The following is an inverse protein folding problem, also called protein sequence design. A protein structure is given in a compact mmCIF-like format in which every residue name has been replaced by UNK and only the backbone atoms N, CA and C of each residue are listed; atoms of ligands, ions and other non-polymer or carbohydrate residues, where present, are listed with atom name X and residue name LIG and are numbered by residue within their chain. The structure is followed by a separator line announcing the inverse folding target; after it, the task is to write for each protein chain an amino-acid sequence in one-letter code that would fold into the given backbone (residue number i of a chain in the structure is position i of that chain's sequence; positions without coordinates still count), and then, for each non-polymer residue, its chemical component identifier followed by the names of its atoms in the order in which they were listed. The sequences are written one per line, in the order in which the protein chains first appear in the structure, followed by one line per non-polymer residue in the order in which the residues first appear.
data_IF_781632457029
#
_entry.id   IF_781632457029
#
_cell.length_a   1.000
_cell.length_b   1.000
_cell.length_c   1.000
_cell.angle_alpha   90.00
_cell.angle_beta   90.00
_cell.angle_gamma   90.00
#
_symmetry.space_group_name_H-M   'P 1'
#
loop_
_entity.id
_entity.type
_entity.pdbx_description
1 polymer ?
#
# COMPACT_ATOMS: atom_id res chain seq x y z
N UNK A 1 -9.24 23.27 -20.82
CA UNK A 1 -7.49 23.36 -20.39
C UNK A 1 -6.95 21.94 -19.43
N UNK A 2 -8.25 21.69 -18.92
CA UNK A 2 -8.11 20.41 -18.10
C UNK A 2 -7.50 19.26 -18.22
N UNK A 3 -8.07 18.91 -19.45
CA UNK A 3 -7.65 17.87 -20.85
C UNK A 3 -6.14 17.10 -20.81
N UNK A 4 -5.71 18.67 -21.21
CA UNK A 4 -4.42 19.25 -21.71
C UNK A 4 -3.31 18.68 -20.72
N UNK A 5 -3.45 19.60 -19.14
CA UNK A 5 -2.81 19.20 -18.62
C UNK A 5 -2.75 17.35 -17.70
N UNK A 6 -4.09 17.01 -18.20
CA UNK A 6 -3.95 15.28 -17.56
C UNK A 6 -3.21 14.09 -18.74
N UNK A 7 -3.24 14.96 -19.75
CA UNK A 7 -2.61 13.99 -20.91
C UNK A 7 -0.86 13.81 -20.55
N UNK A 8 -0.64 14.88 -20.57
CA UNK A 8 0.85 15.63 -20.13
C UNK A 8 1.15 14.36 -18.82
N UNK A 9 0.48 14.45 -17.76
CA UNK A 9 0.29 14.01 -16.46
C UNK A 9 0.49 12.45 -16.76
N UNK A 10 -0.46 11.80 -17.95
CA UNK A 10 -0.23 10.75 -18.33
C UNK A 10 1.15 10.12 -18.91
N UNK A 11 1.12 10.99 -19.85
CA UNK A 11 2.31 10.70 -20.45
C UNK A 11 4.26 10.84 -19.74
N UNK A 12 4.13 11.98 -18.44
CA UNK A 12 4.88 11.55 -17.56
C UNK A 12 5.17 10.51 -16.56
N UNK A 13 3.74 9.83 -16.77
CA UNK A 13 3.96 8.38 -15.64
C UNK A 13 4.24 6.94 -16.89
N UNK A 14 4.18 7.68 -18.75
CA UNK A 14 4.73 6.21 -19.00
C UNK A 14 3.18 5.59 -19.12
N UNK A 15 2.30 5.93 -18.66
CA UNK A 15 0.72 5.18 -18.35
C UNK A 15 -0.40 5.57 -20.04
N UNK A 16 -0.09 4.99 -20.95
CA UNK A 16 -0.75 5.10 -22.60
C UNK A 16 -2.22 4.99 -22.03
N UNK A 17 -3.49 5.56 -23.11
CA UNK A 17 -4.59 4.98 -22.73
C UNK A 17 -4.98 3.48 -23.29
N UNK A 18 -3.79 2.59 -23.46
CA UNK A 18 -3.96 1.24 -23.40
C UNK A 18 -4.05 0.44 -21.95
N UNK A 19 -2.94 0.75 -21.97
CA UNK A 19 -2.53 0.62 -20.51
C UNK A 19 -3.62 0.64 -19.37
N UNK A 20 -4.19 2.82 -19.43
CA UNK A 20 -5.19 2.88 -18.97
C UNK A 20 -7.00 2.32 -19.20
N UNK A 21 -7.38 1.83 -19.93
CA UNK A 21 -8.12 1.03 -20.41
C UNK A 21 -8.07 -0.26 -19.37
N UNK A 22 -7.04 -0.85 -19.12
CA UNK A 22 -6.70 -1.95 -18.53
C UNK A 22 -6.69 -2.30 -17.34
N UNK A 23 -6.68 -0.53 -16.54
CA UNK A 23 -7.17 -0.61 -15.08
C UNK A 23 -8.26 -0.62 -15.07
N UNK A 24 -9.49 -1.19 -15.35
CA UNK A 24 -11.18 -1.71 -14.46
C UNK A 24 -11.10 -2.88 -14.71
N UNK A 25 -9.94 -3.77 -15.63
CA UNK A 25 -9.79 -5.27 -15.16
C UNK A 25 -9.15 -6.14 -14.48
N UNK A 26 -10.53 -5.92 -13.58
CA UNK A 26 -9.95 -6.99 -11.76
C UNK A 26 -9.73 -8.25 -12.22
N UNK A 27 -9.74 -8.83 -13.65
CA UNK A 27 -9.23 -10.14 -13.72
C UNK A 27 -8.07 -10.32 -13.68
N UNK A 28 -7.08 -9.24 -13.97
CA UNK A 28 -5.76 -9.01 -13.96
C UNK A 28 -4.97 -9.14 -12.22
N UNK A 29 -5.46 -9.08 -11.64
CA UNK A 29 -4.91 -8.73 -10.40
C UNK A 29 -5.22 -10.67 -9.88
N UNK A 30 -3.45 -10.78 -9.79
CA UNK A 30 -3.13 -11.85 -9.41
C UNK A 30 -3.51 -12.32 -7.77
N UNK A 31 -3.91 -11.88 -7.05
CA UNK A 31 -3.94 -11.53 -5.69
C UNK A 31 -2.77 -12.18 -4.81
N UNK A 32 -1.83 -11.69 -5.39
CA UNK A 32 -0.62 -11.51 -4.81
C UNK A 32 -0.42 -10.81 -3.06
N UNK A 33 -1.18 -10.13 -3.30
CA UNK A 33 -1.07 -9.40 -1.90
C UNK A 33 -0.63 -8.22 -1.34
N UNK A 34 0.75 -8.18 -2.30
CA UNK A 34 1.60 -6.97 -2.18
C UNK A 34 1.06 -5.28 -1.59
N UNK A 35 0.03 -5.09 -3.28
CA UNK A 35 -1.16 -3.75 -2.38
C UNK A 35 -1.37 -3.43 -1.48
N UNK A 36 -2.06 -4.90 -0.93
CA UNK A 36 -2.67 -4.61 0.21
C UNK A 36 -2.10 -4.66 1.63
N UNK A 37 -0.50 -4.87 1.71
CA UNK A 37 0.28 -4.66 2.16
C UNK A 37 1.05 -3.16 2.60
N UNK A 38 1.33 -2.57 4.36
CA UNK A 38 1.73 -1.45 4.27
C UNK A 38 2.99 -0.89 3.70
N UNK A 39 3.60 0.11 3.66
CA UNK A 39 5.06 0.36 2.37
C UNK A 39 5.12 1.72 3.05
N UNK A 40 6.22 1.83 3.25
CA UNK A 40 7.22 3.09 3.33
C UNK A 40 7.91 3.41 2.16
N UNK A 41 8.41 5.02 1.98
CA UNK A 41 9.68 5.22 1.08
C UNK A 41 10.81 5.05 1.62
N UNK A 42 11.72 4.98 1.62
CA UNK A 42 12.94 4.50 2.07
C UNK A 42 14.70 4.61 1.14
N UNK A 43 15.21 5.84 1.21
CA UNK A 43 16.11 6.07 0.40
C UNK A 43 15.81 5.30 -1.02
N UNK A 44 14.77 6.22 -1.68
CA UNK A 44 13.95 6.19 -2.95
C UNK A 44 13.25 4.89 -3.36
N UNK A 45 13.26 3.85 -2.42
CA UNK A 45 12.33 2.62 -2.08
C UNK A 45 11.69 2.11 -2.08
N UNK A 46 10.49 1.76 -2.54
CA UNK A 46 8.81 1.56 -1.70
C UNK A 46 9.46 0.39 -0.71
N UNK A 47 9.51 0.53 0.04
CA UNK A 47 10.06 -0.84 0.91
C UNK A 47 7.83 -1.52 1.72
N UNK A 48 8.37 -2.92 1.18
CA UNK A 48 7.08 -3.64 1.69
C UNK A 48 7.44 -4.03 3.19
N UNK A 49 6.44 -3.67 3.96
CA UNK A 49 6.19 -3.83 5.49
C UNK A 49 5.49 -5.01 5.45
N UNK A 50 5.88 -6.44 5.26
CA UNK A 50 4.99 -7.22 5.42
C UNK A 50 4.21 -8.24 6.55
N UNK A 51 4.67 -7.54 7.66
CA UNK A 51 3.99 -7.47 9.00
C UNK A 51 2.98 -6.83 9.29
N UNK A 52 2.72 -5.94 8.45
CA UNK A 52 1.84 -4.74 8.00
C UNK A 52 0.56 -5.08 6.84
N UNK A 53 -0.06 -6.36 7.08
CA UNK A 53 -1.28 -6.32 6.06
C UNK A 53 -2.69 -5.48 6.48
N UNK A 54 -3.26 -5.57 5.04
CA UNK A 54 -4.88 -5.00 5.70
C UNK A 54 -5.41 -6.22 6.19
N UNK A 55 -6.25 -5.31 7.21
CA UNK A 55 -7.04 -6.58 8.01
C UNK A 55 -7.79 -7.05 7.68
N UNK A 56 -8.65 -6.95 6.35
CA UNK A 56 -9.49 -8.02 5.42
C UNK A 56 -8.45 -8.95 4.38
N UNK A 57 -7.38 -8.78 4.37
CA UNK A 57 -6.25 -9.73 3.70
C UNK A 57 -5.80 -10.77 4.62
N UNK A 58 -6.04 -11.91 3.88
CA UNK A 58 -6.07 -13.54 4.56
C UNK A 58 -5.32 -14.44 3.56
N UNK A 59 -4.35 -14.99 4.33
CA UNK A 59 -3.44 -16.25 3.58
C UNK A 59 -3.56 -16.95 3.13
N UNK A 60 -3.80 -17.60 2.10
CA UNK A 60 -4.34 -19.16 1.56
C UNK A 60 -3.43 -19.85 1.94
N UNK A 61 -4.17 -21.18 1.86
CA UNK A 61 -3.04 -22.28 1.99
C UNK A 61 -2.37 -22.78 0.95
N UNK A 62 -2.97 -22.22 -0.14
CA UNK A 62 -2.16 -22.52 -1.95
C UNK A 62 -1.15 -21.48 -1.85
N UNK A 63 -0.79 -20.46 -0.60
CA UNK A 63 -0.02 -19.43 -0.50
C UNK A 63 -0.59 -17.90 -1.21
N UNK A 64 -1.55 -17.70 -2.12
CA UNK A 64 -2.04 -16.75 -2.82
C UNK A 64 -2.72 -15.80 -1.34
N UNK A 65 -3.80 -14.80 -1.88
CA UNK A 65 -3.97 -14.26 -1.27
C UNK A 65 -5.45 -14.19 -1.15
N UNK A 66 -6.69 -13.69 -0.12
CA UNK A 66 -7.89 -13.39 -0.33
C UNK A 66 -8.16 -12.16 0.55
N UNK A 67 -8.60 -11.68 -0.10
CA UNK A 67 -9.48 -10.30 1.03
C UNK A 67 -10.81 -9.94 0.61
N UNK A 68 -11.38 -10.03 1.83
CA UNK A 68 -13.24 -10.27 2.23
C UNK A 68 -13.83 -9.51 1.93
N UNK A 69 -13.31 -7.99 1.55
CA UNK A 69 -14.08 -6.91 1.02
C UNK A 69 -13.84 -6.65 0.00
N UNK A 70 -13.23 -7.42 -1.20
CA UNK A 70 -12.66 -7.34 -2.75
C UNK A 70 -13.58 -6.44 -3.61
N UNK A 71 -14.51 -6.99 -3.43
CA UNK A 71 -15.93 -6.49 -4.21
C UNK A 71 -16.38 -5.15 -3.76
N UNK A 72 -16.21 -4.80 -2.82
CA UNK A 72 -17.09 -3.29 -1.96
C UNK A 72 -15.78 -2.54 -1.59
N UNK A 73 -14.15 -3.25 -1.79
CA UNK A 73 -12.91 -2.19 -1.38
C UNK A 73 -13.31 -1.08 -1.30
N UNK A 74 -13.59 -0.09 -2.17
CA UNK A 74 -14.12 1.31 -2.01
C UNK A 74 -14.60 1.75 -1.01
N UNK A 75 -15.35 0.91 -0.48
CA UNK A 75 -16.53 1.54 1.10
C UNK A 75 -15.54 1.50 2.38
N UNK A 76 -14.11 1.15 1.98
CA UNK A 76 -13.16 1.12 3.32
C UNK A 76 -12.59 2.36 3.38
N UNK A 77 -12.88 3.22 2.45
CA UNK A 77 -11.84 4.51 1.63
C UNK A 77 -10.36 4.47 1.82
N UNK A 78 -9.67 3.61 2.45
CA UNK A 78 -8.48 3.46 2.11
C UNK A 78 -7.94 2.27 1.47
N UNK A 79 -8.93 1.62 0.58
CA UNK A 79 -7.76 0.48 -0.46
C UNK A 79 -7.24 1.06 -1.84
N UNK A 80 -6.29 0.96 -2.08
CA UNK A 80 -5.77 1.52 -3.17
C UNK A 80 -5.86 0.48 -4.52
N UNK A 81 -7.01 1.10 -4.86
CA UNK A 81 -7.37 0.83 -6.75
C UNK A 81 -6.50 0.84 -7.66
N UNK A 82 -6.22 0.08 -8.66
CA UNK A 82 -5.20 1.12 -9.69
C UNK A 82 -5.79 2.23 -10.49
N UNK A 83 -5.37 3.52 -10.11
CA UNK A 83 -5.35 4.70 -10.68
C UNK A 83 -3.95 4.90 -10.98
N UNK A 84 -4.62 5.98 -11.91
CA UNK A 84 -3.06 6.69 -12.31
C UNK A 84 -2.23 7.35 -11.10
N UNK A 85 -3.07 7.92 -9.65
CA UNK A 85 -2.57 8.16 -8.83
C UNK A 85 -1.35 6.91 -7.61
N UNK A 86 -2.22 6.13 -7.74
CA UNK A 86 -1.76 4.61 -7.25
C UNK A 86 -0.57 3.88 -8.28
N UNK A 87 -0.60 4.40 -9.01
CA UNK A 87 0.70 4.07 -10.04
C UNK A 87 1.41 5.29 -9.63
N UNK A 88 1.85 6.17 -9.87
CA UNK A 88 2.47 7.11 -9.37
C UNK A 88 2.85 7.24 -7.96
N UNK A 89 2.45 7.06 -6.88
CA UNK A 89 2.62 6.26 -5.35
C UNK A 89 3.35 5.23 -5.19
N UNK A 90 3.54 4.16 -6.68
CA UNK A 90 4.78 3.18 -6.60
C UNK A 90 3.80 2.33 -5.84
N UNK A 91 2.29 2.08 -5.94
CA UNK A 91 1.65 0.90 -5.09
C UNK A 91 1.75 -0.39 -5.10
N UNK A 92 2.19 -0.93 -5.99
CA UNK A 92 2.14 -1.98 -6.91
C UNK A 92 3.41 -2.58 -6.57
N UNK A 93 3.77 -4.05 -6.89
CA UNK A 93 4.90 -3.99 -7.68
C UNK A 93 5.26 -4.26 -8.76
N UNK A 94 6.51 -3.89 -9.41
CA UNK A 94 6.66 -3.65 -10.48
C UNK A 94 6.88 -4.78 -11.42
N UNK A 95 6.09 -6.17 -11.13
CA UNK A 95 5.40 -7.21 -11.97
C UNK A 95 4.05 -7.62 -11.84
N UNK A 96 3.28 -6.20 -11.37
CA UNK A 96 1.84 -6.10 -11.39
C UNK A 96 1.60 -6.12 -12.28
N UNK A 97 0.66 -7.15 -13.34
CA UNK A 97 -0.18 -6.76 -14.47
C UNK A 97 -0.96 -5.67 -15.05
N UNK A 98 -0.95 -4.53 -13.92
CA UNK A 98 -1.35 -3.39 -14.13
C UNK A 98 -0.26 -2.52 -14.49
N UNK A 99 1.11 -2.68 -14.35
CA UNK A 99 2.01 -1.70 -14.26
C UNK A 99 3.49 -2.39 -14.80
N UNK A 100 3.39 -4.07 -15.29
CA UNK A 100 4.73 -4.46 -15.79
C UNK A 100 5.33 -3.85 -16.67
N UNK A 101 3.99 -3.34 -17.78
CA UNK A 101 4.80 -2.82 -18.94
C UNK A 101 5.08 -1.23 -19.05
N UNK A 102 5.42 -0.37 -17.57
CA UNK A 102 5.46 0.75 -17.41
C UNK A 102 7.27 0.78 -17.68
N UNK A 103 7.43 1.33 -18.11
CA UNK A 103 9.10 1.69 -18.35
C UNK A 103 9.72 2.60 -16.73
N UNK A 104 10.68 2.30 -16.12
CA UNK A 104 10.93 2.73 -15.05
C UNK A 104 10.26 2.62 -13.70
N UNK A 105 9.12 1.77 -14.04
CA UNK A 105 7.98 1.65 -12.38
C UNK A 105 8.73 0.67 -11.78
N UNK A 106 9.21 1.48 -10.17
CA UNK A 106 10.12 0.84 -9.37
C UNK A 106 9.03 -0.12 -8.46
N UNK A 107 8.05 0.38 -7.80
CA UNK A 107 6.98 -0.05 -7.68
C UNK A 107 7.36 -0.75 -5.95
N UNK A 108 7.06 -1.32 -5.21
CA UNK A 108 6.55 -1.88 -3.78
C UNK A 108 7.47 -3.20 -4.02
N UNK A 109 8.60 -3.60 -3.13
CA UNK A 109 9.46 -4.52 -2.78
C UNK A 109 9.90 -4.93 -1.56
N UNK A 110 9.98 -6.25 -1.35
CA UNK A 110 10.18 -7.25 -0.04
C UNK A 110 12.15 -6.39 0.02
N UNK A 111 12.96 -6.35 1.03
CA UNK A 111 13.55 -6.42 1.05
C UNK A 111 14.25 -7.72 1.72
N UNK A 112 15.57 -8.19 1.41
CA UNK A 112 16.30 -9.00 1.83
C UNK A 112 16.73 -8.48 3.75
N UNK A 113 16.38 -9.64 4.52
CA UNK A 113 16.49 -9.49 5.65
C UNK A 113 17.55 -8.80 6.14
N UNK A 114 19.00 -8.70 5.70
CA UNK A 114 19.86 -7.99 6.33
C UNK A 114 19.59 -6.29 5.66
N UNK A 115 19.48 -6.17 4.53
CA UNK A 115 18.67 -4.80 4.16
C UNK A 115 17.57 -4.07 5.09
N UNK A 116 16.55 -4.98 5.49
CA UNK A 116 15.33 -4.66 6.13
C UNK A 116 16.20 -4.19 7.69
N UNK A 117 17.25 -5.19 8.59
CA UNK A 117 17.52 -4.69 9.55
C UNK A 117 18.80 -3.60 9.08
N UNK A 118 18.73 -3.13 8.20
CA UNK A 118 19.87 -2.21 8.03
C UNK A 118 19.03 -0.76 8.31
N UNK A 119 17.97 -0.72 7.88
CA UNK A 119 16.72 0.58 7.39
C UNK A 119 15.96 0.01 8.77
N UNK A 120 16.12 -0.56 9.95
CA UNK A 120 15.28 -0.26 10.84
C UNK A 120 15.72 0.31 11.76
N UNK A 121 16.24 1.13 12.17
CA UNK A 121 16.81 2.38 12.44
C UNK A 121 16.20 3.44 12.28
N UNK A 122 15.80 3.82 11.23
CA UNK A 122 15.21 4.40 10.30
C UNK A 122 13.93 4.52 10.36
N UNK A 123 13.30 3.08 10.17
CA UNK A 123 12.00 2.81 10.17
C UNK A 123 11.55 3.40 12.23
N UNK A 124 12.14 2.81 13.07
CA UNK A 124 12.11 3.16 14.19
C UNK A 124 11.97 4.68 14.21
N UNK A 125 12.63 5.53 14.11
CA UNK A 125 12.78 6.78 14.17
C UNK A 125 11.12 7.17 13.40
N UNK A 126 10.62 6.93 11.91
CA UNK A 126 9.39 7.38 11.52
C UNK A 126 8.23 6.84 12.31
N UNK A 127 8.29 5.46 12.92
CA UNK A 127 6.92 4.75 13.54
C UNK A 127 7.19 5.18 15.17
N UNK A 128 7.86 5.58 15.65
CA UNK A 128 7.33 6.24 16.85
C UNK A 128 6.91 7.32 17.05
N UNK A 129 5.88 7.16 18.03
CA UNK A 129 4.71 7.91 18.34
C UNK A 129 3.81 7.62 16.81
N UNK A 130 4.28 7.07 15.94
CA UNK A 130 3.13 6.90 14.93
C UNK A 130 1.75 6.01 15.48
N UNK A 131 0.66 6.71 14.93
CA UNK A 131 -0.89 6.26 15.59
C UNK A 131 -0.43 4.58 14.31
N UNK A 132 -1.51 3.85 15.17
CA UNK A 132 -2.07 2.63 14.24
C UNK A 132 -2.98 3.24 13.47
N UNK A 133 -2.80 2.57 12.09
CA UNK A 133 -3.96 2.73 10.75
C UNK A 133 -4.72 1.83 10.87
N UNK A 134 -6.39 2.41 10.92
CA UNK A 134 -7.46 1.38 10.86
C UNK A 134 -7.45 0.78 9.82
N UNK A 135 -6.72 0.26 8.95
CA UNK A 135 -6.56 -0.34 7.91
C UNK A 135 -5.69 -1.96 8.67
N UNK A 136 -5.12 -1.40 9.51
CA UNK A 136 -3.86 -2.77 10.63
C UNK A 136 -4.89 -3.29 11.38
N UNK A 137 -5.15 -4.38 12.00
CA UNK A 137 -5.68 -5.06 12.99
C UNK A 137 -4.40 -4.65 13.90
N UNK A 138 -4.96 -4.39 14.96
CA UNK A 138 -4.22 -4.40 16.32
C UNK A 138 -3.12 -5.23 16.25
N UNK A 139 -3.53 -6.40 16.38
CA UNK A 139 -2.41 -7.75 16.48
C UNK A 139 -1.13 -7.46 15.89
N UNK A 140 -1.20 -6.97 14.51
CA UNK A 140 -0.02 -7.03 13.57
C UNK A 140 0.21 -5.99 13.87
N UNK A 141 -0.13 -4.53 14.45
CA UNK A 141 0.62 -3.44 14.56
C UNK A 141 1.66 -3.51 16.03
N UNK A 142 0.96 -4.15 16.28
CA UNK A 142 1.46 -4.65 17.94
C UNK A 142 2.41 -5.56 17.88
N UNK A 143 2.51 -6.61 16.72
CA UNK A 143 3.47 -6.89 16.22
C UNK A 143 4.60 -6.93 15.45
N UNK A 144 4.50 -5.76 14.87
CA UNK A 144 5.27 -4.82 14.38
C UNK A 144 6.26 -3.77 14.74
N UNK A 145 5.64 -3.30 16.03
CA UNK A 145 6.03 -1.96 16.92
C UNK A 145 6.94 -3.03 17.56
N UNK A 146 6.46 -4.04 18.15
CA UNK A 146 7.10 -4.89 18.93
C UNK A 146 8.33 -5.43 18.97
N UNK A 147 7.83 -6.68 18.50
CA UNK A 147 8.57 -7.63 18.12
C UNK A 147 9.44 -7.46 16.44
N UNK A 148 9.26 -6.65 15.54
CA UNK A 148 9.84 -6.21 14.60
C UNK A 148 10.67 -5.10 14.54
N UNK A 149 10.10 -3.69 15.24
CA UNK A 149 11.24 -2.98 15.16
C UNK A 149 11.79 -2.73 16.52
N UNK A 150 10.91 -3.29 17.80
CA UNK A 150 11.36 -3.43 18.92
C UNK A 150 11.19 -1.99 19.60
N UNK A 151 10.41 -1.25 19.61
CA UNK A 151 9.78 0.06 20.30
C UNK A 151 8.66 -0.66 21.24
N UNK A 152 8.65 0.41 22.03
CA UNK A 152 7.35 0.38 23.00
C UNK A 152 5.82 0.83 22.66
N UNK A 153 4.69 0.20 22.78
CA UNK A 153 3.78 0.81 23.39
C UNK A 153 3.23 2.06 23.51
N UNK A 154 3.91 1.82 24.90
CA UNK A 154 3.80 3.41 25.85
C UNK A 154 4.69 4.30 25.16
N UNK A 155 5.01 4.40 24.07
CA UNK A 155 5.98 5.85 23.22
C UNK A 155 4.32 6.06 22.04
N UNK A 156 3.71 5.23 22.13
CA UNK A 156 2.45 5.44 20.65
C UNK A 156 1.06 6.05 21.25
N UNK A 157 0.79 7.21 21.12
CA UNK A 157 -0.76 7.52 21.44
C UNK A 157 -1.56 6.82 21.00
N UNK A 158 -2.32 6.56 21.79
CA UNK A 158 -3.98 5.99 21.90
C UNK A 158 -4.18 5.94 20.17
N UNK A 159 -4.52 4.76 19.40
CA UNK A 159 -5.57 4.69 18.25
C UNK A 159 -6.36 6.41 17.89
N UNK A 160 -6.04 6.93 16.70
CA UNK A 160 -6.37 8.47 16.42
C UNK A 160 -7.30 7.68 15.67
N UNK A 161 -8.79 8.73 15.97
CA UNK A 161 -10.56 8.62 15.99
C UNK A 161 -10.36 8.75 14.06
N UNK A 162 -10.54 7.36 13.40
CA UNK A 162 -11.13 7.33 11.83
C UNK A 162 -11.43 8.83 11.73
N UNK A 163 -10.80 9.56 10.51
CA UNK A 163 -11.14 10.42 9.95
C UNK A 163 -12.91 10.93 9.45
N UNK A 164 -13.54 11.79 9.86
CA UNK A 164 -14.67 11.54 10.32
C UNK A 164 -15.10 11.92 8.49
N UNK A 165 -15.99 10.79 8.03
CA UNK A 165 -16.49 10.71 7.24
C UNK A 165 -17.37 12.17 7.10
N UNK A 166 -17.31 12.85 5.78
CA UNK A 166 -17.70 14.00 5.74
C UNK A 166 -19.19 13.26 5.18
N UNK A 167 -20.21 13.24 6.46
CA UNK A 167 -21.50 13.64 6.15
C UNK A 167 -22.30 14.43 5.39
N UNK A 168 -22.34 14.30 3.88
CA UNK A 168 -23.12 15.05 3.28
C UNK A 168 -24.34 15.05 3.79
N UNK A 169 -24.98 15.87 4.04
CA UNK A 169 -26.17 16.18 4.82
C UNK A 169 -26.29 17.80 4.67
N UNK A 170 -27.44 18.21 3.67
CA UNK A 170 -28.20 17.90 2.53
C UNK A 170 -28.72 19.14 1.62
#
# INVERSE_FOLDING_TARGET
MIKIFRGLIEAAAGVTPEIKRGFDDESKCRRCGVCCHGAIRVQDRMVLLTDLPCRHLRRMPDGLYSCDVYQVRDLTGWCHRITLESVRKELFPPDCPYVRDLKGYAGKIALPLEEFEAIKPILRKIFNGFPRPDYVRKKDWERFINQTLGLTTKDCPPDFPSAKKNGGTG
#
